data_IF_075725328983
#
_entry.id   IF_075725328983
#
_cell.length_a   1.000
_cell.length_b   1.000
_cell.length_c   1.000
_cell.angle_alpha   90.00
_cell.angle_beta   90.00
_cell.angle_gamma   90.00
#
_symmetry.space_group_name_H-M   'P 1'
#
loop_
_entity.id
_entity.type
_entity.pdbx_description
1 polymer ?
#
# COMPACT_ATOMS: atom_id res chain seq x y z
N UNK A 1 11.54 -15.64 21.35
CA UNK A 1 11.73 -13.99 21.24
C UNK A 1 13.74 -14.25 21.62
N UNK A 2 14.24 -14.05 20.76
CA UNK A 2 15.52 -13.43 20.53
C UNK A 2 15.92 -12.15 21.08
N UNK A 3 16.54 -12.25 22.53
CA UNK A 3 16.67 -10.54 22.53
C UNK A 3 18.07 -10.44 22.04
N UNK A 4 18.04 -9.95 20.60
CA UNK A 4 19.10 -9.48 19.98
C UNK A 4 19.47 -8.09 20.33
N UNK A 5 21.17 -7.51 21.68
CA UNK A 5 21.19 -7.16 21.92
C UNK A 5 21.32 -5.46 20.73
N UNK A 6 20.07 -4.49 20.71
CA UNK A 6 20.73 -3.73 19.50
C UNK A 6 21.69 -3.14 20.60
N UNK A 7 23.04 -2.12 19.36
CA UNK A 7 24.27 -1.54 19.56
C UNK A 7 23.41 -0.20 20.60
N UNK A 8 23.77 0.18 21.59
CA UNK A 8 23.63 1.14 22.31
C UNK A 8 24.61 2.07 21.66
N UNK A 9 23.80 3.16 21.38
CA UNK A 9 24.30 4.79 21.01
C UNK A 9 24.19 6.18 22.06
N UNK A 10 25.30 6.73 22.47
CA UNK A 10 25.60 7.77 23.28
C UNK A 10 25.58 8.70 22.42
N UNK A 11 25.01 10.16 22.61
CA UNK A 11 25.43 11.12 21.89
C UNK A 11 24.53 12.54 22.86
N UNK A 12 25.21 13.55 23.07
CA UNK A 12 24.47 14.62 23.79
C UNK A 12 23.48 15.57 22.95
N UNK A 13 22.55 16.30 23.40
CA UNK A 13 21.08 16.85 22.94
C UNK A 13 22.16 18.56 23.05
N UNK A 14 21.06 19.01 21.88
CA UNK A 14 21.48 20.37 22.22
C UNK A 14 22.10 21.13 23.56
N UNK A 15 21.30 20.68 24.11
CA UNK A 15 21.15 21.80 26.19
C UNK A 15 22.80 20.69 26.99
N UNK A 16 23.12 19.37 26.25
CA UNK A 16 24.36 18.85 26.54
C UNK A 16 26.02 19.62 26.18
N UNK A 17 25.12 19.92 24.45
CA UNK A 17 26.39 20.35 23.84
C UNK A 17 26.38 22.08 24.38
N UNK A 18 25.75 22.10 24.35
CA UNK A 18 26.23 23.83 24.88
C UNK A 18 26.98 24.14 26.24
N UNK A 19 26.19 23.34 27.20
CA UNK A 19 26.74 22.48 28.35
C UNK A 19 28.05 22.33 28.53
N UNK A 20 28.67 21.44 27.80
CA UNK A 20 29.84 20.89 27.59
C UNK A 20 30.81 21.93 27.09
N UNK A 21 30.47 22.73 26.22
CA UNK A 21 31.08 23.83 25.04
C UNK A 21 31.43 25.24 26.58
N UNK A 22 30.42 25.19 27.54
CA UNK A 22 30.31 25.75 28.84
C UNK A 22 31.27 25.25 29.73
N UNK A 23 31.39 23.96 29.79
CA UNK A 23 32.72 23.53 30.76
C UNK A 23 33.95 24.00 29.99
N UNK A 24 33.93 23.54 28.96
CA UNK A 24 35.29 23.59 27.92
C UNK A 24 35.71 25.19 28.26
N UNK A 25 35.16 26.34 28.18
CA UNK A 25 35.19 27.52 27.82
C UNK A 25 35.37 28.21 29.33
N UNK A 26 34.75 27.89 30.63
CA UNK A 26 34.85 27.53 32.11
C UNK A 26 35.83 27.26 32.45
N UNK A 27 36.44 26.29 32.30
CA UNK A 27 37.21 25.16 32.44
C UNK A 27 38.96 26.29 31.99
N UNK A 28 38.80 27.14 30.80
CA UNK A 28 40.12 27.60 30.35
C UNK A 28 40.00 28.96 31.13
N UNK A 29 38.64 29.74 31.20
CA UNK A 29 38.97 30.98 31.90
C UNK A 29 39.09 30.93 33.20
N UNK A 30 38.87 29.37 34.02
CA UNK A 30 39.39 29.71 35.42
C UNK A 30 41.20 28.93 35.81
N UNK A 31 41.90 29.33 33.90
CA UNK A 31 43.23 29.89 34.55
C UNK A 31 43.81 30.78 34.45
N UNK A 32 42.39 32.04 34.49
CA UNK A 32 42.80 33.21 34.41
C UNK A 32 41.94 33.85 35.84
N UNK A 33 40.60 33.38 35.90
CA UNK A 33 40.27 33.98 37.47
C UNK A 33 40.17 32.85 38.17
N UNK A 34 40.19 32.65 39.17
CA UNK A 34 39.83 31.23 39.85
C UNK A 34 38.23 31.10 40.28
N UNK A 35 37.48 30.32 38.98
CA UNK A 35 36.56 30.18 39.03
C UNK A 35 36.46 28.18 38.85
N UNK A 36 37.44 27.95 39.57
CA UNK A 36 37.47 26.15 39.86
C UNK A 36 36.00 25.86 40.44
N UNK A 37 35.55 26.20 41.15
CA UNK A 37 34.20 25.60 41.85
C UNK A 37 33.03 25.79 40.79
N UNK A 38 32.72 26.19 40.14
CA UNK A 38 32.26 26.37 38.44
C UNK A 38 32.24 25.30 38.56
N UNK A 39 33.69 24.97 37.48
CA UNK A 39 33.71 23.69 37.11
C UNK A 39 33.37 22.39 37.22
N UNK A 40 34.22 22.88 38.33
CA UNK A 40 33.70 21.44 39.50
C UNK A 40 31.90 20.59 39.41
N UNK A 41 31.46 22.14 39.92
CA UNK A 41 30.15 21.57 39.80
C UNK A 41 29.46 21.14 38.44
N UNK A 42 30.26 21.93 37.24
CA UNK A 42 29.52 21.48 35.83
C UNK A 42 30.28 19.97 35.63
N UNK A 43 31.22 19.46 36.10
CA UNK A 43 31.73 18.05 36.01
C UNK A 43 30.98 17.17 36.93
N UNK A 44 30.34 17.76 37.82
CA UNK A 44 30.10 16.84 38.94
C UNK A 44 28.18 16.66 38.16
N UNK A 45 27.79 17.67 38.05
CA UNK A 45 26.70 17.44 36.68
C UNK A 45 26.38 16.57 35.68
N UNK A 46 27.54 16.55 34.94
CA UNK A 46 27.86 15.75 33.85
C UNK A 46 28.52 14.10 34.05
N UNK A 47 28.87 13.96 35.25
CA UNK A 47 29.39 12.68 36.08
C UNK A 47 27.90 12.05 36.07
N UNK A 48 27.19 12.77 36.99
CA UNK A 48 25.76 12.06 37.18
C UNK A 48 25.06 12.02 36.21
N UNK A 49 24.33 13.12 35.38
CA UNK A 49 23.52 12.17 34.12
C UNK A 49 24.34 11.22 33.44
N UNK A 50 25.89 11.27 33.58
CA UNK A 50 26.32 9.96 32.93
C UNK A 50 25.84 8.66 33.48
N UNK A 51 26.37 8.89 34.70
CA UNK A 51 25.46 7.62 35.76
C UNK A 51 24.53 7.14 35.60
N UNK A 52 23.56 8.46 35.77
CA UNK A 52 22.26 7.81 35.91
C UNK A 52 21.62 7.41 35.47
N UNK A 53 22.16 8.05 34.39
CA UNK A 53 21.32 7.73 32.67
C UNK A 53 21.96 6.43 32.07
N UNK A 54 22.98 5.51 32.26
CA UNK A 54 23.63 4.23 31.95
C UNK A 54 22.94 3.50 33.09
N UNK A 55 22.51 3.42 34.29
CA UNK A 55 22.07 2.82 35.03
C UNK A 55 20.40 2.54 35.13
N UNK A 56 19.94 3.93 34.71
CA UNK A 56 18.76 3.96 34.31
C UNK A 56 18.16 4.07 32.57
N UNK A 57 19.00 3.11 31.59
CA UNK A 57 18.96 3.04 30.43
C UNK A 57 17.64 2.29 29.96
N UNK A 58 17.29 2.78 28.78
CA UNK A 58 16.18 2.33 28.21
C UNK A 58 16.87 0.58 27.64
N UNK A 59 15.94 -0.39 27.92
CA UNK A 59 15.95 -1.46 27.77
C UNK A 59 14.41 -1.82 26.73
N UNK A 60 14.72 -1.64 25.62
CA UNK A 60 12.93 -1.87 25.38
C UNK A 60 12.32 -2.80 24.02
N UNK A 61 11.78 -3.73 24.16
CA UNK A 61 11.17 -4.26 23.05
C UNK A 61 9.86 -3.57 22.85
N UNK A 62 10.10 -3.73 21.41
CA UNK A 62 9.02 -3.04 20.38
C UNK A 62 8.82 -3.76 19.43
N UNK A 63 7.27 -3.75 18.77
CA UNK A 63 6.70 -4.61 18.05
C UNK A 63 6.12 -3.38 17.02
N UNK A 64 5.94 -3.38 15.86
CA UNK A 64 5.25 -2.67 15.26
C UNK A 64 3.72 -3.20 14.49
N UNK A 65 2.70 -3.09 14.69
CA UNK A 65 1.72 -3.42 13.91
C UNK A 65 1.23 -2.26 12.86
N UNK A 66 1.80 -2.70 11.68
CA UNK A 66 1.94 -1.71 10.21
C UNK A 66 -0.02 -2.20 9.73
N UNK A 67 -0.47 -1.40 8.76
CA UNK A 67 -1.71 -2.15 8.65
C UNK A 67 -0.49 -2.77 7.13
N UNK A 68 -1.78 -3.60 6.74
CA UNK A 68 -1.22 -4.56 5.65
C UNK A 68 -1.48 -4.01 4.38
N UNK A 69 -1.85 -2.64 4.19
CA UNK A 69 -1.98 -2.06 2.89
C UNK A 69 -1.57 -0.53 3.06
N UNK A 70 -1.23 0.23 2.66
CA UNK A 70 -1.24 1.80 2.53
C UNK A 70 -1.62 2.14 1.08
N UNK A 71 -2.54 3.22 1.23
CA UNK A 71 -2.55 4.23 -0.37
C UNK A 71 -2.12 5.41 -0.21
N UNK A 72 -1.15 5.74 -1.06
CA UNK A 72 -0.44 6.61 -1.70
C UNK A 72 -0.70 8.43 -1.53
N UNK A 73 0.01 9.02 -0.70
CA UNK A 73 -0.71 10.16 -0.31
C UNK A 73 -1.89 10.60 0.76
N UNK A 74 -2.03 9.30 1.42
CA UNK A 74 -2.96 9.65 2.43
C UNK A 74 -1.75 9.51 3.69
N UNK A 75 -2.01 10.06 4.92
CA UNK A 75 -2.04 9.94 6.35
C UNK A 75 -2.73 8.41 7.13
N UNK A 76 -1.69 7.59 7.42
CA UNK A 76 -1.99 6.49 7.91
C UNK A 76 -1.39 6.47 9.19
N UNK A 77 -2.03 6.05 10.77
CA UNK A 77 -1.34 5.74 11.50
C UNK A 77 -0.90 4.18 12.08
N UNK A 78 0.60 4.45 11.96
CA UNK A 78 1.40 2.96 12.60
C UNK A 78 1.56 2.99 13.67
N UNK A 79 0.74 2.25 14.50
CA UNK A 79 0.75 2.03 15.41
C UNK A 79 2.18 0.68 15.80
N UNK A 80 2.72 1.06 17.14
CA UNK A 80 3.84 0.25 18.16
C UNK A 80 3.68 -0.22 19.33
N UNK A 81 3.70 -0.96 19.56
CA UNK A 81 3.70 -1.23 20.96
C UNK A 81 5.34 -1.42 21.50
N UNK A 82 5.56 -1.04 22.87
CA UNK A 82 6.51 -0.28 23.46
C UNK A 82 6.48 -1.46 24.91
N UNK A 83 7.30 -2.02 25.14
CA UNK A 83 7.39 -2.77 26.19
C UNK A 83 8.93 -2.39 27.16
N UNK A 84 8.33 -1.90 28.57
CA UNK A 84 10.05 -2.04 29.22
C UNK A 84 10.39 -3.22 29.69
N UNK A 85 11.78 -3.89 28.89
CA UNK A 85 12.06 -5.52 29.50
C UNK A 85 13.14 -5.53 30.44
N UNK A 86 13.54 -3.60 30.91
CA UNK A 86 14.72 -3.43 32.09
C UNK A 86 13.82 -3.90 32.82
N UNK A 87 15.09 -4.40 34.39
CA UNK A 87 14.33 -4.21 36.03
C UNK A 87 14.35 -2.63 36.48
N UNK A 88 14.49 -2.03 35.51
CA UNK A 88 14.45 -0.50 36.02
C UNK A 88 13.33 0.36 35.29
N UNK A 89 12.67 1.64 35.76
CA UNK A 89 11.82 2.36 35.15
C UNK A 89 12.68 2.73 33.90
N UNK A 90 11.64 3.07 32.88
CA UNK A 90 12.40 3.99 31.80
C UNK A 90 11.92 5.34 31.64
N UNK A 91 12.26 6.59 31.88
CA UNK A 91 11.78 7.72 31.82
C UNK A 91 12.16 8.64 30.11
N UNK A 92 11.45 9.61 30.32
CA UNK A 92 11.63 11.01 29.01
C UNK A 92 11.95 9.88 27.40
N UNK A 93 11.16 8.49 27.30
CA UNK A 93 11.16 8.31 26.48
C UNK A 93 10.80 8.96 25.02
N UNK A 94 11.03 8.75 23.83
CA UNK A 94 10.77 9.29 22.20
C UNK A 94 10.77 8.66 21.40
N UNK A 95 10.71 8.40 20.13
CA UNK A 95 10.26 7.59 19.26
C UNK A 95 11.06 8.53 18.02
N UNK A 96 12.45 7.72 17.61
CA UNK A 96 13.07 8.92 16.55
C UNK A 96 13.22 7.79 15.09
N UNK A 97 11.93 8.24 14.31
CA UNK A 97 12.36 7.47 12.90
C UNK A 97 13.53 7.98 12.17
N UNK A 98 14.62 6.75 12.09
CA UNK A 98 15.86 7.37 11.59
C UNK A 98 16.03 6.55 10.26
N UNK A 99 16.14 6.85 9.32
CA UNK A 99 16.25 5.83 7.71
C UNK A 99 15.10 5.23 7.39
N UNK A 100 14.30 6.31 7.70
CA UNK A 100 13.60 6.06 6.28
C UNK A 100 12.79 6.17 4.93
N UNK A 101 12.73 4.95 3.90
CA UNK A 101 12.67 5.21 2.68
C UNK A 101 12.35 7.19 2.27
N UNK A 102 13.30 7.43 1.16
CA UNK A 102 12.76 8.61 0.83
C UNK A 102 10.96 8.41 -0.05
N UNK A 103 10.36 7.58 -0.06
CA UNK A 103 9.27 7.07 -0.36
C UNK A 103 8.31 7.48 0.82
N UNK A 104 8.47 7.64 2.02
CA UNK A 104 7.39 7.48 3.44
C UNK A 104 8.17 8.71 3.95
N UNK A 105 7.38 9.74 4.09
CA UNK A 105 7.56 10.81 5.41
C UNK A 105 6.83 10.77 6.77
N UNK A 106 7.65 11.75 7.41
CA UNK A 106 6.94 11.44 9.00
C UNK A 106 5.70 12.74 9.16
N UNK A 107 5.00 12.51 9.15
CA UNK A 107 4.61 13.33 9.33
C UNK A 107 3.59 14.04 11.00
N UNK A 108 3.63 13.27 11.91
CA UNK A 108 3.23 13.62 13.04
C UNK A 108 4.38 12.49 13.90
N UNK A 109 4.85 12.56 14.60
CA UNK A 109 5.65 11.57 15.88
C UNK A 109 4.68 11.49 17.23
N UNK A 110 4.96 10.60 17.61
CA UNK A 110 4.01 10.56 19.01
C UNK A 110 4.83 11.53 19.97
N UNK A 111 3.72 11.52 21.52
CA UNK A 111 4.14 12.58 22.26
C UNK A 111 5.21 11.51 23.32
N UNK A 112 6.17 12.21 23.88
CA UNK A 112 6.90 11.47 24.53
C UNK A 112 6.48 10.71 25.63
N UNK A 113 7.46 9.40 26.04
CA UNK A 113 6.37 8.88 27.16
C UNK A 113 7.26 9.46 28.48
N UNK A 114 7.05 9.95 29.49
CA UNK A 114 7.35 10.66 30.60
C UNK A 114 8.17 9.59 31.41
N UNK A 115 7.28 8.27 31.88
CA UNK A 115 7.46 6.95 32.10
C UNK A 115 6.86 5.32 31.93
N UNK A 116 7.85 4.89 31.83
CA UNK A 116 7.18 3.38 32.06
C UNK A 116 8.25 2.45 32.90
N UNK A 117 6.88 1.65 33.37
CA UNK A 117 7.45 0.68 34.34
C UNK A 117 8.25 -0.31 34.11
N UNK A 118 8.98 -0.91 35.34
CA UNK A 118 9.30 -2.19 34.62
C UNK A 118 8.14 -3.27 34.36
N UNK A 119 8.25 -4.15 33.07
CA UNK A 119 7.37 -4.74 32.25
C UNK A 119 6.15 -4.21 31.78
N UNK A 120 5.80 -3.26 31.73
CA UNK A 120 4.90 -2.08 31.49
C UNK A 120 5.13 -2.06 29.85
N UNK A 121 3.87 -2.25 29.27
CA UNK A 121 3.57 -2.00 27.44
C UNK A 121 2.85 -0.87 27.81
N UNK A 122 2.74 -0.03 26.46
CA UNK A 122 2.12 1.12 26.35
C UNK A 122 2.15 1.00 24.83
N UNK A 123 0.86 1.31 24.17
CA UNK A 123 1.06 1.58 22.16
C UNK A 123 1.18 2.98 22.25
N UNK A 124 1.59 3.45 21.30
CA UNK A 124 2.24 4.36 20.48
C UNK A 124 1.80 4.53 19.52
N UNK A 125 1.29 5.92 18.59
CA UNK A 125 1.02 5.94 17.55
C UNK A 125 1.22 6.99 16.70
N UNK A 126 2.28 6.99 15.75
CA UNK A 126 2.91 7.41 14.86
C UNK A 126 2.02 7.91 13.06
N UNK A 127 1.75 9.23 12.49
CA UNK A 127 1.62 9.07 11.42
C UNK A 127 2.66 9.18 10.26
N UNK A 128 2.34 8.49 9.30
CA UNK A 128 3.39 8.45 8.09
C UNK A 128 2.45 8.63 6.39
N UNK A 129 2.99 9.22 5.78
CA UNK A 129 2.18 9.58 4.75
C UNK A 129 3.50 8.98 3.78
N UNK A 130 2.72 8.16 2.96
CA UNK A 130 3.51 7.03 2.04
C UNK A 130 3.20 8.22 0.30
N UNK A 131 4.11 8.39 -0.16
CA UNK A 131 4.38 9.32 -1.51
C UNK A 131 4.35 8.42 -3.07
N UNK A 132 5.18 7.44 -3.03
CA UNK A 132 5.29 6.42 -3.89
C UNK A 132 4.71 5.12 -3.75
N UNK A 133 4.13 4.79 -4.24
CA UNK A 133 3.79 3.28 -4.75
C UNK A 133 4.70 2.19 -4.26
N UNK A 134 4.43 0.98 -3.76
CA UNK A 134 5.50 -0.41 -4.22
C UNK A 134 5.83 -0.62 -2.40
N UNK A 135 6.72 -1.40 -2.37
CA UNK A 135 7.10 -2.20 -1.46
C UNK A 135 7.98 -1.79 -0.88
N UNK A 136 8.20 -0.63 0.18
CA UNK A 136 9.04 -0.18 1.34
C UNK A 136 9.23 -1.03 2.62
N UNK A 137 10.52 -1.00 3.15
CA UNK A 137 11.28 -1.86 4.17
C UNK A 137 11.25 -0.81 5.10
N UNK A 138 10.23 -1.10 6.00
CA UNK A 138 10.02 0.49 7.01
C UNK A 138 11.14 0.00 8.04
N UNK A 139 11.94 0.40 8.69
CA UNK A 139 13.08 0.32 10.03
C UNK A 139 11.47 0.68 10.80
N UNK A 140 12.07 -0.32 12.27
CA UNK A 140 11.69 0.55 13.66
C UNK A 140 12.17 1.43 13.92
N UNK A 141 11.41 2.43 14.27
CA UNK A 141 11.86 3.41 15.15
C UNK A 141 13.26 3.33 16.28
N UNK A 142 13.99 4.17 16.08
CA UNK A 142 15.37 4.11 17.11
C UNK A 142 14.13 4.61 18.97
N UNK A 143 14.28 4.14 20.04
CA UNK A 143 14.18 4.48 21.02
C UNK A 143 14.86 5.23 21.84
N UNK A 144 14.77 6.22 22.06
CA UNK A 144 15.87 7.20 22.87
C UNK A 144 15.17 7.76 24.15
N UNK A 145 16.00 7.83 24.88
CA UNK A 145 16.11 8.61 26.79
C UNK A 145 16.51 9.55 26.36
N UNK A 146 16.12 10.61 27.00
CA UNK A 146 17.20 12.04 27.09
C UNK A 146 17.04 12.38 28.77
N UNK A 147 16.90 11.75 29.40
CA UNK A 147 16.95 11.03 31.07
C UNK A 147 18.19 10.72 31.72
N UNK A 148 18.72 11.69 32.68
CA UNK A 148 17.98 12.76 33.06
C UNK A 148 18.51 13.99 32.89
N UNK A 149 17.75 15.18 32.95
CA UNK A 149 17.40 16.68 32.44
C UNK A 149 18.31 16.91 31.04
N UNK A 150 17.90 15.93 30.03
CA UNK A 150 17.56 15.99 28.73
C UNK A 150 19.04 16.97 28.25
N UNK A 151 20.21 16.31 28.61
CA UNK A 151 21.52 16.41 28.62
C UNK A 151 22.64 15.45 27.89
N UNK A 152 22.05 14.47 27.96
CA UNK A 152 22.56 13.10 26.89
C UNK A 152 21.47 12.52 26.46
N UNK A 153 21.43 11.71 25.70
CA UNK A 153 20.62 10.68 24.53
C UNK A 153 21.21 9.38 24.58
N UNK A 154 20.54 8.36 25.47
CA UNK A 154 20.77 7.08 25.29
C UNK A 154 19.35 6.20 24.55
N UNK A 155 20.24 5.89 23.29
CA UNK A 155 19.35 5.15 22.34
C UNK A 155 20.07 3.79 22.00
N UNK A 156 18.73 2.64 21.60
CA UNK A 156 19.15 1.30 21.67
C UNK A 156 18.31 1.27 20.12
N UNK A 157 19.22 1.29 18.97
CA UNK A 157 18.95 0.73 17.74
C UNK A 157 18.99 -0.75 17.84
N UNK A 158 17.62 -0.91 16.99
CA UNK A 158 17.82 -2.44 16.52
C UNK A 158 17.44 -2.16 14.79
N UNK A 159 18.04 -3.49 13.91
CA UNK A 159 17.69 -2.93 12.22
C UNK A 159 16.96 -4.12 11.86
N UNK A 160 15.22 -4.32 12.54
CA UNK A 160 14.50 -4.87 11.61
C UNK A 160 13.46 -3.90 10.92
N UNK A 161 13.54 -4.58 9.81
CA UNK A 161 12.20 -3.78 8.75
C UNK A 161 11.46 -4.63 8.35
N UNK A 162 10.79 -4.05 8.34
CA UNK A 162 8.87 -4.84 8.24
C UNK A 162 8.72 -4.17 6.54
N UNK A 163 8.11 -5.12 6.00
CA UNK A 163 7.70 -4.57 4.54
C UNK A 163 6.72 -3.98 4.56
N UNK A 164 6.32 -2.56 4.38
CA UNK A 164 4.91 -2.27 3.67
C UNK A 164 4.50 -2.01 2.18
N UNK A 165 3.48 -2.68 2.21
CA UNK A 165 2.84 -2.41 0.61
C UNK A 165 2.31 -1.29 0.46
N UNK A 166 2.56 0.18 -0.44
CA UNK A 166 1.90 1.20 -0.77
C UNK A 166 1.35 0.98 -2.16
N UNK A 167 -0.17 1.04 -2.03
CA UNK A 167 -1.23 0.97 -2.96
C UNK A 167 -0.98 2.05 -4.22
N UNK A 168 -1.60 2.12 -5.27
CA UNK A 168 -1.23 3.32 -5.92
C UNK A 168 -2.90 4.22 -5.56
N UNK A 169 -2.59 5.45 -5.92
CA UNK A 169 -3.95 6.05 -5.39
C UNK A 169 -5.28 6.05 -6.69
N UNK A 170 -6.42 5.24 -6.04
CA UNK A 170 -7.47 5.14 -6.74
C UNK A 170 -8.85 6.06 -6.36
N UNK A 171 -9.67 5.71 -7.16
CA UNK A 171 -10.75 6.70 -6.99
C UNK A 171 -11.98 5.80 -7.73
N UNK A 172 -13.31 6.10 -7.52
CA UNK A 172 -14.64 5.62 -7.58
C UNK A 172 -14.76 6.08 -9.27
N UNK A 173 -14.82 5.78 -10.14
CA UNK A 173 -14.86 6.32 -11.48
C UNK A 173 -16.59 6.06 -11.86
N UNK A 174 -17.06 6.80 -12.80
CA UNK A 174 -18.71 6.66 -13.31
C UNK A 174 -18.59 6.23 -14.58
N UNK A 175 -18.30 4.25 -14.55
CA UNK A 175 -18.37 3.72 -15.19
C UNK A 175 -19.72 3.22 -15.68
N UNK A 176 -19.90 3.49 -17.48
CA UNK A 176 -21.36 2.64 -17.45
C UNK A 176 -21.25 1.38 -18.01
N UNK A 177 -21.51 0.81 -16.65
CA UNK A 177 -21.24 -0.81 -16.16
C UNK A 177 -22.41 -1.68 -17.73
N UNK A 178 -23.23 -1.00 -17.93
CA UNK A 178 -24.00 -1.55 -19.46
C UNK A 178 -23.55 -2.67 -19.98
N UNK A 179 -22.40 -2.42 -20.55
CA UNK A 179 -21.65 -3.34 -21.08
C UNK A 179 -20.78 -4.37 -20.58
N UNK A 180 -20.76 -4.16 -19.12
CA UNK A 180 -19.79 -5.07 -18.27
C UNK A 180 -20.43 -6.17 -18.09
N UNK A 181 -22.45 -5.87 -17.69
CA UNK A 181 -22.99 -7.24 -17.67
C UNK A 181 -23.61 -7.81 -18.06
N UNK A 182 -22.82 -7.82 -19.75
CA UNK A 182 -23.14 -9.45 -20.43
C UNK A 182 -23.15 -10.32 -19.51
N UNK A 183 -24.07 -11.25 -20.32
CA UNK A 183 -24.54 -12.59 -19.59
C UNK A 183 -23.31 -13.48 -19.56
N UNK A 184 -22.83 -13.90 -18.61
CA UNK A 184 -21.73 -15.03 -18.73
C UNK A 184 -21.85 -16.05 -19.55
N UNK A 185 -21.82 -16.48 -20.42
CA UNK A 185 -21.62 -17.63 -21.33
C UNK A 185 -21.29 -19.38 -20.34
N UNK A 186 -21.42 -18.79 -19.60
CA UNK A 186 -21.71 -20.25 -18.24
C UNK A 186 -23.52 -20.85 -18.84
N UNK A 187 -24.05 -19.85 -18.97
CA UNK A 187 -25.68 -20.12 -18.43
C UNK A 187 -26.49 -20.65 -20.03
N UNK A 188 -25.59 -21.30 -20.86
CA UNK A 188 -26.41 -21.55 -22.35
C UNK A 188 -25.59 -23.02 -22.77
N UNK A 189 -25.08 -23.78 -22.24
CA UNK A 189 -24.75 -25.01 -22.41
C UNK A 189 -24.78 -25.56 -21.20
N UNK A 190 -26.00 -26.96 -20.89
CA UNK A 190 -26.06 -27.65 -20.01
C UNK A 190 -25.31 -28.60 -20.16
N UNK A 191 -24.16 -28.54 -19.53
CA UNK A 191 -22.91 -30.05 -19.69
C UNK A 191 -23.16 -30.77 -18.23
N UNK A 192 -23.94 -31.61 -18.16
CA UNK A 192 -23.69 -32.47 -16.81
C UNK A 192 -22.92 -33.40 -16.92
N UNK A 193 -21.97 -32.72 -16.11
CA UNK A 193 -20.82 -33.59 -15.33
C UNK A 193 -19.48 -33.56 -15.25
N UNK A 194 -19.29 -31.99 -14.90
CA UNK A 194 -17.95 -31.11 -14.26
C UNK A 194 -18.44 -30.50 -13.28
N UNK A 195 -17.43 -31.13 -12.07
CA UNK A 195 -17.93 -30.89 -10.80
C UNK A 195 -18.14 -29.29 -10.53
N UNK A 196 -19.78 -29.20 -10.43
CA UNK A 196 -20.32 -28.01 -9.87
C UNK A 196 -18.75 -27.38 -8.91
N UNK A 197 -18.41 -25.95 -8.63
CA UNK A 197 -17.84 -25.50 -8.03
C UNK A 197 -19.37 -24.70 -7.31
N UNK A 198 -19.36 -25.50 -6.08
CA UNK A 198 -19.92 -24.64 -5.24
C UNK A 198 -19.84 -23.41 -4.90
N UNK A 199 -21.41 -22.58 -5.26
CA UNK A 199 -21.13 -21.28 -5.39
C UNK A 199 -20.79 -20.48 -3.59
N UNK A 200 -20.35 -19.55 -4.10
CA UNK A 200 -19.36 -19.43 -2.62
C UNK A 200 -20.81 -18.45 -2.11
N UNK A 201 -20.68 -19.33 -0.70
CA UNK A 201 -21.27 -18.32 0.53
C UNK A 201 -21.24 -16.57 0.33
N UNK A 202 -22.81 -16.13 0.05
CA UNK A 202 -22.34 -14.78 0.20
C UNK A 202 -22.95 -14.15 1.45
N UNK A 203 -24.01 -15.14 2.41
CA UNK A 203 -24.89 -14.87 3.99
C UNK A 203 -25.65 -15.53 4.22
N UNK A 204 -26.46 -15.38 5.15
CA UNK A 204 -27.81 -15.10 5.57
C UNK A 204 -28.73 -14.56 5.32
N UNK A 205 -30.23 -15.07 5.21
CA UNK A 205 -31.07 -13.31 4.77
C UNK A 205 -32.59 -14.70 5.73
N UNK A 206 -33.24 -13.63 5.97
CA UNK A 206 -34.56 -13.96 6.38
C UNK A 206 -35.20 -15.27 5.50
N UNK A 207 -35.60 -16.82 6.00
CA UNK A 207 -36.72 -17.56 5.16
C UNK A 207 -37.37 -17.07 4.33
N UNK A 208 -37.62 -16.86 3.60
CA UNK A 208 -39.13 -16.46 2.67
C UNK A 208 -40.08 -17.71 2.10
N UNK A 209 -41.25 -17.71 2.26
CA UNK A 209 -41.91 -18.47 1.49
C UNK A 209 -41.93 -18.80 0.33
N UNK A 210 -41.49 -19.98 -0.30
CA UNK A 210 -40.73 -20.35 -1.75
C UNK A 210 -39.15 -20.65 -1.75
N UNK A 211 -38.36 -20.32 -0.29
CA UNK A 211 -37.35 -20.58 -0.62
C UNK A 211 -37.11 -22.49 -0.15
N UNK A 212 -35.89 -22.64 -1.32
CA UNK A 212 -35.67 -24.29 -1.27
C UNK A 212 -35.61 -24.63 0.07
N UNK A 213 -36.12 -25.36 0.45
CA UNK A 213 -35.43 -26.44 2.49
C UNK A 213 -33.51 -26.70 2.07
N UNK A 214 -33.35 -27.28 0.87
CA UNK A 214 -31.73 -27.54 0.92
C UNK A 214 -31.14 -26.14 1.24
N UNK A 215 -31.45 -25.11 1.13
CA UNK A 215 -31.08 -23.76 1.57
C UNK A 215 -30.80 -23.50 2.54
N UNK A 216 -31.60 -24.35 3.37
CA UNK A 216 -32.02 -23.25 4.61
C UNK A 216 -30.32 -23.75 5.39
N UNK A 217 -30.11 -22.13 6.38
CA UNK A 217 -28.65 -22.71 7.16
C UNK A 217 -29.41 -22.83 8.83
N UNK A 218 -29.42 -24.25 9.24
CA UNK A 218 -29.61 -24.91 10.79
C UNK A 218 -28.67 -23.92 11.51
N UNK A 219 -27.10 -23.57 11.38
CA UNK A 219 -26.53 -22.87 12.32
C UNK A 219 -27.32 -21.73 12.45
N UNK A 220 -27.54 -20.67 11.92
CA UNK A 220 -27.75 -19.50 11.67
C UNK A 220 -29.19 -19.25 12.73
N UNK A 221 -30.12 -20.39 11.95
CA UNK A 221 -31.20 -20.44 12.64
C UNK A 221 -31.21 -20.90 13.93
N UNK A 222 -30.47 -21.94 14.63
CA UNK A 222 -30.61 -22.27 16.15
C UNK A 222 -29.96 -20.97 17.05
N UNK A 223 -28.87 -20.11 15.70
CA UNK A 223 -28.68 -18.62 16.29
C UNK A 223 -29.37 -17.77 16.69
N UNK A 224 -30.09 -17.46 15.89
CA UNK A 224 -31.10 -16.38 15.69
C UNK A 224 -32.29 -16.85 15.80
N UNK A 225 -33.29 -17.77 15.92
CA UNK A 225 -34.10 -18.32 16.16
C UNK A 225 -35.53 -17.88 15.17
N UNK A 226 -34.66 -17.51 14.00
CA UNK A 226 -35.38 -17.17 12.71
C UNK A 226 -35.32 -17.81 12.18
N UNK A 227 -36.01 -18.62 11.07
CA UNK A 227 -35.11 -19.40 9.94
C UNK A 227 -34.70 -18.33 9.43
N UNK A 228 -33.66 -19.08 8.59
CA UNK A 228 -32.98 -18.10 7.49
C UNK A 228 -32.38 -19.06 6.51
N UNK A 229 -32.16 -18.34 5.28
CA UNK A 229 -31.83 -19.01 4.11
C UNK A 229 -30.42 -18.33 3.62
N UNK A 230 -29.46 -19.66 3.39
CA UNK A 230 -28.32 -19.32 3.33
C UNK A 230 -28.74 -18.39 1.39
N UNK A 231 -27.40 -17.19 1.41
CA UNK A 231 -27.52 -16.89 0.10
C UNK A 231 -26.15 -17.08 -0.47
N UNK A 232 -26.15 -17.17 -1.82
CA UNK A 232 -24.65 -18.17 -2.24
C UNK A 232 -24.91 -16.92 -3.22
N UNK A 233 -22.95 -16.34 -3.69
CA UNK A 233 -23.35 -15.84 -4.80
C UNK A 233 -23.62 -16.49 -5.91
N UNK A 234 -24.26 -15.81 -6.73
CA UNK A 234 -24.89 -16.47 -8.51
C UNK A 234 -23.74 -16.77 -9.05
N UNK A 235 -23.26 -17.70 -10.16
CA UNK A 235 -22.28 -18.09 -11.12
C UNK A 235 -22.71 -17.54 -12.29
N UNK A 236 -23.41 -16.13 -12.31
CA UNK A 236 -23.13 -15.32 -13.41
C UNK A 236 -22.75 -14.18 -13.30
N UNK A 237 -21.47 -13.98 -12.51
CA UNK A 237 -20.63 -13.17 -12.38
C UNK A 237 -19.90 -12.33 -13.78
N UNK A 238 -19.67 -11.89 -14.03
CA UNK A 238 -18.86 -11.67 -15.42
C UNK A 238 -17.74 -11.45 -14.83
N UNK A 239 -16.72 -12.37 -15.55
CA UNK A 239 -15.39 -12.48 -15.55
C UNK A 239 -14.61 -11.31 -16.26
N UNK A 240 -13.56 -10.42 -15.68
CA UNK A 240 -12.96 -9.44 -16.64
C UNK A 240 -11.56 -9.73 -16.65
N UNK A 241 -10.89 -9.49 -17.67
CA UNK A 241 -9.47 -9.12 -17.53
C UNK A 241 -8.82 -7.89 -18.11
N UNK A 242 -7.97 -7.28 -16.97
CA UNK A 242 -7.37 -5.62 -16.81
C UNK A 242 -5.94 -6.32 -18.02
N UNK A 243 -5.78 -5.30 -18.92
CA UNK A 243 -4.60 -5.10 -19.85
C UNK A 243 -4.01 -3.48 -19.28
N UNK A 244 -2.58 -3.34 -18.93
CA UNK A 244 -1.97 -2.12 -18.07
C UNK A 244 -0.66 -2.62 -19.58
N UNK A 245 -0.56 -1.22 -20.00
CA UNK A 245 0.90 -0.99 -20.89
C UNK A 245 1.85 -0.33 -19.87
N UNK A 246 2.88 -0.95 -19.92
CA UNK A 246 4.19 -0.37 -18.59
C UNK A 246 5.26 0.33 -19.25
N UNK A 247 5.15 0.36 -20.97
CA UNK A 247 6.10 0.62 -22.10
C UNK A 247 6.22 1.91 -22.22
N UNK A 248 7.17 2.62 -21.33
CA UNK A 248 8.02 4.11 -21.56
C UNK A 248 9.10 4.37 -22.62
N UNK A 249 9.09 5.47 -23.66
CA UNK A 249 10.17 5.59 -24.24
C UNK A 249 11.19 6.58 -23.30
N UNK A 250 12.83 6.31 -23.80
CA UNK A 250 13.43 7.18 -23.46
C UNK A 250 13.30 8.53 -23.32
N UNK A 251 12.54 9.12 -24.34
CA UNK A 251 12.39 10.41 -24.13
C UNK A 251 10.62 10.72 -22.89
N UNK A 252 10.44 9.73 -22.06
CA UNK A 252 9.11 9.39 -21.12
C UNK A 252 10.27 10.01 -19.84
N UNK A 253 11.42 9.51 -19.65
CA UNK A 253 11.91 9.78 -18.59
C UNK A 253 12.81 10.40 -18.21
N UNK A 254 11.69 11.95 -17.85
CA UNK A 254 12.63 13.00 -17.39
C UNK A 254 14.14 12.94 -16.76
N UNK A 255 15.20 13.62 -16.63
CA UNK A 255 16.22 13.40 -16.09
C UNK A 255 15.99 14.04 -14.59
N UNK A 256 16.19 13.01 -13.33
CA UNK A 256 16.50 13.23 -12.70
C UNK A 256 14.83 13.10 -11.57
N UNK A 257 13.58 12.85 -12.49
CA UNK A 257 12.47 12.33 -11.98
C UNK A 257 12.18 10.99 -11.55
N UNK A 258 12.13 10.41 -10.41
CA UNK A 258 12.01 9.46 -9.79
C UNK A 258 10.78 8.54 -10.18
N UNK A 259 9.92 9.05 -10.35
CA UNK A 259 8.74 8.85 -11.23
C UNK A 259 7.95 9.34 -12.63
N UNK A 260 7.31 8.89 -13.46
CA UNK A 260 6.75 8.74 -14.54
C UNK A 260 5.36 9.29 -14.87
N UNK A 261 4.87 10.27 -14.34
CA UNK A 261 3.38 10.66 -14.18
C UNK A 261 2.80 10.08 -14.75
N UNK A 262 3.01 9.32 -16.32
CA UNK A 262 1.90 9.14 -17.03
C UNK A 262 1.69 7.32 -16.95
N UNK A 263 3.07 6.91 -16.47
CA UNK A 263 2.54 5.50 -15.55
C UNK A 263 2.23 5.11 -14.26
N UNK A 264 2.25 6.46 -13.35
CA UNK A 264 1.62 6.50 -12.42
C UNK A 264 -0.10 6.61 -12.50
N UNK A 265 -0.51 7.33 -13.59
CA UNK A 265 -2.14 7.67 -14.03
C UNK A 265 -2.25 6.30 -14.71
N UNK A 266 -1.25 5.50 -15.83
CA UNK A 266 -2.18 4.51 -15.87
C UNK A 266 -2.24 3.56 -14.64
N UNK A 267 -1.56 3.21 -14.10
CA UNK A 267 -1.52 2.48 -12.76
C UNK A 267 -2.90 3.07 -11.83
N UNK A 268 -2.77 3.76 -11.36
CA UNK A 268 -3.67 4.48 -10.72
C UNK A 268 -5.45 4.33 -11.31
N UNK A 269 -5.35 4.83 -12.59
CA UNK A 269 -6.66 4.40 -13.35
C UNK A 269 -7.04 3.08 -13.72
N UNK A 270 -6.27 2.05 -13.76
CA UNK A 270 -5.92 0.32 -13.56
C UNK A 270 -6.63 0.01 -12.02
N UNK A 271 -5.97 0.77 -11.31
CA UNK A 271 -6.28 0.24 -9.66
C UNK A 271 -8.35 1.13 -9.57
N UNK A 272 -8.52 2.22 -10.03
CA UNK A 272 -9.74 2.98 -10.31
C UNK A 272 -10.72 2.11 -10.31
N UNK A 273 -10.29 1.41 -11.64
CA UNK A 273 -11.11 0.66 -12.78
C UNK A 273 -12.02 -0.66 -11.67
N UNK A 274 -10.73 -1.17 -11.17
CA UNK A 274 -10.61 -2.39 -10.62
C UNK A 274 -11.61 -2.12 -9.33
N UNK A 275 -11.34 -1.02 -8.83
CA UNK A 275 -11.92 -0.76 -7.49
C UNK A 275 -13.57 -0.76 -7.36
N UNK A 276 -13.60 0.19 -8.78
CA UNK A 276 -15.24 0.44 -9.61
C UNK A 276 -16.32 -1.13 -9.86
N UNK A 277 -15.41 -1.74 -10.33
CA UNK A 277 -16.29 -3.09 -11.36
C UNK A 277 -15.92 -4.35 -10.32
N UNK A 278 -15.47 -3.93 -8.82
CA UNK A 278 -15.59 -5.35 -8.08
C UNK A 278 -16.83 -5.78 -7.26
N UNK A 279 -17.63 -5.00 -7.75
CA UNK A 279 -19.34 -5.43 -7.30
C UNK A 279 -20.05 -5.85 -8.01
N UNK A 280 -19.62 -5.78 -9.33
CA UNK A 280 -20.48 -6.25 -10.80
C UNK A 280 -19.67 -6.97 -11.74
N UNK A 281 -18.61 -7.23 -11.18
CA UNK A 281 -17.52 -8.28 -11.97
C UNK A 281 -16.35 -8.68 -11.27
N UNK A 282 -15.95 -10.11 -11.55
CA UNK A 282 -14.22 -10.55 -11.21
C UNK A 282 -13.37 -10.53 -11.98
N UNK A 283 -12.34 -9.77 -11.45
CA UNK A 283 -11.23 -9.38 -12.53
C UNK A 283 -10.31 -11.06 -11.88
N UNK A 284 -10.19 -11.46 -13.15
CA UNK A 284 -9.90 -13.22 -13.52
C UNK A 284 -7.68 -12.84 -13.80
N UNK A 285 -7.69 -12.00 -14.30
CA UNK A 285 -5.93 -12.34 -14.41
C UNK A 285 -5.72 -10.25 -14.71
N UNK A 286 -4.70 -10.05 -14.32
CA UNK A 286 -3.96 -8.70 -14.71
C UNK A 286 -2.62 -9.10 -15.59
N UNK A 287 -2.68 -8.63 -17.08
CA UNK A 287 -1.65 -7.90 -18.20
C UNK A 287 -0.95 -6.81 -17.55
N UNK A 288 0.36 -6.83 -16.66
CA UNK A 288 1.40 -4.96 -16.73
C UNK A 288 1.99 -6.12 -17.23
N UNK A 289 2.23 -5.14 -18.12
CA UNK A 289 3.61 -4.94 -19.15
C UNK A 289 3.98 -6.77 -19.70
N UNK A 290 5.35 -7.36 -19.22
CA UNK A 290 5.13 -8.88 -19.75
C UNK A 290 4.85 -9.73 -18.58
N UNK A 291 4.11 -9.07 -17.42
CA UNK A 291 3.95 -9.77 -16.34
C UNK A 291 2.39 -10.39 -16.32
N UNK A 292 2.20 -11.68 -16.10
CA UNK A 292 1.18 -11.51 -16.24
C UNK A 292 0.56 -12.30 -14.46
N UNK A 293 -0.96 -11.78 -14.06
CA UNK A 293 -0.93 -12.07 -12.84
C UNK A 293 -2.22 -12.55 -12.86
N UNK A 294 -2.50 -13.41 -12.05
CA UNK A 294 -3.78 -15.03 -11.99
C UNK A 294 -4.59 -14.73 -10.18
N UNK A 295 -5.80 -13.96 -10.45
CA UNK A 295 -6.94 -14.09 -9.30
C UNK A 295 -7.48 -15.00 -9.19
N UNK A 296 -8.12 -15.94 -10.26
CA UNK A 296 -9.51 -16.60 -10.16
C UNK A 296 -8.74 -17.72 -9.03
N UNK A 297 -8.15 -17.98 -8.68
CA UNK A 297 -7.92 -18.79 -7.71
C UNK A 297 -8.42 -18.31 -5.77
N UNK A 298 -8.41 -16.78 -6.11
CA UNK A 298 -8.72 -16.28 -4.74
C UNK A 298 -9.92 -16.10 -4.34
N UNK A 299 -10.76 -15.62 -3.14
CA UNK A 299 -11.76 -15.38 -3.03
C UNK A 299 -12.24 -14.05 -3.07
N UNK A 300 -13.30 -13.84 -3.73
CA UNK A 300 -14.34 -12.48 -4.37
C UNK A 300 -13.78 -11.40 -3.44
N UNK A 301 -13.63 -11.98 -2.08
CA UNK A 301 -13.48 -10.13 -1.25
C UNK A 301 -11.87 -9.80 -1.12
N UNK A 302 -11.00 -11.16 -2.15
CA UNK A 302 -10.10 -10.35 -1.89
C UNK A 302 -9.58 -10.41 -3.05
N UNK A 303 -9.70 -10.15 -4.01
CA UNK A 303 -9.42 -10.10 -5.82
C UNK A 303 -8.83 -9.00 -5.64
N UNK A 304 -9.60 -7.80 -5.57
CA UNK A 304 -9.22 -6.11 -5.77
C UNK A 304 -8.32 -6.20 -4.76
N UNK A 305 -7.93 -6.49 -3.65
CA UNK A 305 -6.92 -5.82 -2.63
C UNK A 305 -5.95 -6.92 -3.71
N UNK A 306 -5.85 -8.07 -4.28
CA UNK A 306 -4.75 -8.40 -4.84
C UNK A 306 -3.96 -7.92 -6.32
N UNK A 307 -5.26 -7.35 -6.88
CA UNK A 307 -4.76 -6.38 -7.66
C UNK A 307 -4.17 -5.19 -7.50
N UNK A 308 -4.99 -4.64 -6.95
CA UNK A 308 -3.96 -3.45 -5.99
C UNK A 308 -2.51 -3.38 -5.64
N UNK A 309 -2.29 -4.97 -5.07
CA UNK A 309 -0.97 -5.26 -4.87
C UNK A 309 0.01 -5.51 -5.70
N UNK A 310 -0.41 -5.99 -6.92
CA UNK A 310 0.09 -6.61 -8.10
C UNK A 310 0.29 -4.63 -9.09
N UNK A 311 -0.57 -3.81 -8.73
CA UNK A 311 -0.10 -3.05 -9.39
C UNK A 311 0.73 -1.89 -8.16
N UNK A 312 0.75 -2.21 -7.43
CA UNK A 312 1.70 -1.42 -5.96
C UNK A 312 2.93 -1.68 -6.82
N UNK A 313 3.70 -2.81 -7.29
CA UNK A 313 4.77 -3.51 -7.89
C UNK A 313 5.21 -2.79 -9.27
N UNK A 314 4.17 -2.52 -10.02
CA UNK A 314 4.23 -2.13 -11.60
C UNK A 314 5.50 -1.52 -11.77
N UNK A 315 6.35 -1.98 -12.43
CA UNK A 315 7.40 -0.89 -13.16
C UNK A 315 7.48 -0.97 -14.52
N UNK A 316 8.47 0.41 -14.74
CA UNK A 316 8.07 0.93 -16.17
C UNK A 316 8.66 -0.29 -17.02
N UNK A 317 8.73 -0.55 -18.28
CA UNK A 317 9.75 -1.21 -19.40
C UNK A 317 9.52 -0.43 -20.33
N UNK A 318 10.79 -0.94 -21.10
CA UNK A 318 11.62 0.00 -22.12
C UNK A 318 10.78 -0.75 -23.30
N UNK A 319 10.83 -2.17 -23.46
CA UNK A 319 9.91 -3.06 -24.29
C UNK A 319 9.67 -4.53 -23.92
N UNK A 320 8.69 -4.78 -24.45
CA UNK A 320 8.70 -6.20 -24.29
C UNK A 320 7.40 -7.21 -25.43
N UNK A 321 7.92 -8.10 -25.56
CA UNK A 321 7.39 -9.10 -26.49
C UNK A 321 6.17 -9.88 -26.54
N UNK A 322 4.65 -9.17 -26.33
CA UNK A 322 3.55 -9.72 -26.08
C UNK A 322 3.16 -11.05 -26.62
N UNK A 323 3.92 -11.06 -28.32
CA UNK A 323 3.55 -12.67 -28.85
C UNK A 323 3.83 -14.37 -27.97
N UNK A 324 4.84 -13.89 -27.19
CA UNK A 324 4.99 -15.03 -26.34
C UNK A 324 4.21 -14.92 -25.26
N UNK A 325 3.49 -13.92 -25.45
CA UNK A 325 2.03 -14.28 -23.83
C UNK A 325 0.56 -14.63 -24.82
N UNK A 326 0.71 -14.79 -25.99
CA UNK A 326 -0.74 -14.77 -27.13
C UNK A 326 -1.49 -15.77 -26.74
N UNK A 327 -0.46 -17.10 -26.58
CA UNK A 327 -1.11 -18.72 -26.18
C UNK A 327 -1.29 -18.79 -25.00
N UNK A 328 -0.93 -18.36 -24.40
CA UNK A 328 -1.48 -17.89 -22.72
C UNK A 328 -2.74 -17.38 -22.85
N UNK A 329 -2.48 -16.34 -23.36
CA UNK A 329 -4.11 -15.39 -23.06
C UNK A 329 -5.15 -15.89 -23.81
N UNK A 330 -4.97 -16.69 -25.09
CA UNK A 330 -6.04 -17.58 -26.07
C UNK A 330 -6.63 -18.34 -25.56
N UNK A 331 -6.13 -18.81 -24.19
CA UNK A 331 -7.04 -20.35 -23.32
C UNK A 331 -8.18 -19.09 -22.36
N UNK A 332 -7.60 -18.22 -21.99
CA UNK A 332 -8.24 -17.31 -21.10
C UNK A 332 -9.09 -16.36 -21.63
N UNK A 333 -9.06 -16.23 -22.17
CA UNK A 333 -10.37 -15.48 -23.24
C UNK A 333 -11.37 -15.79 -23.63
N UNK A 334 -11.50 -17.42 -23.41
CA UNK A 334 -12.91 -18.46 -23.46
C UNK A 334 -13.13 -17.87 -22.02
N UNK A 335 -12.79 -17.72 -20.99
CA UNK A 335 -13.24 -17.58 -19.48
C UNK A 335 -14.12 -16.58 -19.34
N UNK A 336 -13.51 -15.21 -20.02
CA UNK A 336 -13.99 -13.94 -19.69
C UNK A 336 -14.82 -13.55 -20.75
N UNK A 337 -15.39 -12.66 -20.26
CA UNK A 337 -16.84 -11.94 -21.08
C UNK A 337 -16.33 -10.28 -21.70
N UNK A 338 -15.25 -9.98 -20.89
CA UNK A 338 -15.04 -8.54 -21.52
C UNK A 338 -13.49 -8.31 -20.69
N UNK A 339 -12.46 -7.63 -21.73
CA UNK A 339 -11.28 -7.12 -21.34
C UNK A 339 -11.14 -5.53 -21.71
N UNK A 340 -10.27 -5.18 -20.25
CA UNK A 340 -10.31 -3.60 -20.25
C UNK A 340 -8.90 -3.09 -20.68
N UNK A 341 -8.64 -2.74 -21.43
CA UNK A 341 -6.90 -2.22 -21.85
C UNK A 341 -6.98 -0.39 -20.97
N UNK A 342 -5.65 -0.68 -20.23
CA UNK A 342 -5.24 0.56 -20.15
C UNK A 342 -4.30 1.14 -21.02
N UNK A 343 -3.93 2.28 -22.33
CA UNK A 343 -2.97 2.15 -22.39
C UNK A 343 -2.42 3.58 -22.57
N UNK A 344 -0.92 3.56 -22.84
CA UNK A 344 0.21 4.60 -22.95
C UNK A 344 0.24 5.19 -24.36
N UNK A 345 0.27 4.63 -25.18
CA UNK A 345 -0.22 5.16 -26.54
C UNK A 345 -0.49 4.11 -27.72
N UNK A 346 -0.79 4.55 -28.80
CA UNK A 346 -1.78 4.28 -29.49
C UNK A 346 -0.53 3.49 -30.62
N UNK A 347 -0.39 1.80 -30.09
CA UNK A 347 1.16 1.25 -30.76
C UNK A 347 0.26 -0.06 -31.12
N UNK A 348 0.89 -0.88 -32.61
CA UNK A 348 0.37 -1.78 -33.29
C UNK A 348 0.54 -2.72 -32.15
N UNK A 349 1.40 -3.07 -30.77
CA UNK A 349 1.71 -4.14 -30.10
C UNK A 349 0.36 -4.59 -29.48
N UNK A 350 -1.11 -3.53 -28.79
CA UNK A 350 -1.54 -4.02 -28.23
C UNK A 350 -2.95 -4.07 -29.09
N UNK A 351 -2.24 -3.80 -31.07
CA UNK A 351 -3.56 -4.03 -32.04
C UNK A 351 -4.07 -5.40 -32.18
N UNK A 352 -2.69 -6.16 -32.14
CA UNK A 352 -2.98 -7.64 -32.40
C UNK A 352 -3.77 -8.46 -31.10
N UNK A 353 -3.17 -8.19 -29.87
CA UNK A 353 -4.32 -8.73 -28.89
C UNK A 353 -5.84 -8.07 -28.75
N UNK A 354 -5.82 -7.01 -28.87
CA UNK A 354 -7.21 -6.47 -29.23
C UNK A 354 -7.68 -7.15 -30.30
N UNK A 355 -7.23 -7.43 -31.35
CA UNK A 355 -8.21 -8.18 -32.50
C UNK A 355 -8.37 -9.30 -32.26
N UNK A 356 -7.51 -10.27 -31.57
CA UNK A 356 -7.01 -11.73 -31.13
C UNK A 356 -8.46 -11.79 -29.83
N UNK A 357 -8.69 -10.77 -29.31
CA UNK A 357 -9.92 -10.74 -27.84
C UNK A 357 -11.04 -10.52 -28.43
N UNK A 358 -11.37 -9.38 -29.77
CA UNK A 358 -12.28 -9.85 -30.22
C UNK A 358 -12.92 -10.90 -31.49
N UNK A 359 -12.34 -11.24 -31.87
CA UNK A 359 -12.08 -12.73 -32.81
C UNK A 359 -12.62 -13.81 -31.59
N UNK A 360 -11.79 -13.65 -30.20
CA UNK A 360 -12.65 -14.57 -29.01
C UNK A 360 -14.00 -14.13 -28.83
N UNK A 361 -14.64 -12.84 -29.38
CA UNK A 361 -15.89 -12.29 -29.34
C UNK A 361 -15.75 -11.73 -27.82
N UNK A 362 -14.60 -11.01 -27.22
CA UNK A 362 -14.93 -10.63 -26.09
C UNK A 362 -15.36 -9.36 -26.30
N UNK A 363 -16.27 -8.58 -25.37
CA UNK A 363 -15.71 -6.97 -25.26
C UNK A 363 -14.80 -6.35 -24.86
N UNK A 364 -14.20 -5.48 -25.66
CA UNK A 364 -13.10 -5.12 -25.54
C UNK A 364 -13.23 -3.37 -25.40
N UNK A 365 -13.05 -2.93 -24.50
CA UNK A 365 -12.63 -0.97 -24.13
C UNK A 365 -11.26 -1.26 -23.41
N UNK A 366 -10.69 0.19 -24.61
CA UNK A 366 -9.42 0.43 -24.61
C UNK A 366 -9.90 2.20 -23.82
N UNK A 367 -9.20 2.09 -22.99
CA UNK A 367 -8.29 3.20 -21.97
C UNK A 367 -6.98 4.27 -22.80
N UNK A 368 -7.03 5.57 -23.15
CA UNK A 368 -5.65 6.22 -23.52
C UNK A 368 -5.90 7.06 -21.86
N UNK A 369 -4.34 6.80 -21.88
CA UNK A 369 -3.46 8.11 -20.46
C UNK A 369 -3.01 9.21 -21.66
N UNK A 370 -3.41 9.83 -21.93
CA UNK A 370 -2.74 11.18 -22.80
C UNK A 370 -1.92 12.21 -22.11
N UNK A 371 -1.09 11.72 -23.25
CA UNK A 371 0.70 12.49 -22.75
C UNK A 371 -0.10 14.34 -22.67
N UNK A 372 1.06 14.65 -21.47
CA UNK A 372 0.55 15.90 -21.10
C UNK A 372 1.25 17.36 -22.17
N UNK A 373 1.56 16.77 -23.45
CA UNK A 373 2.01 17.65 -24.15
C UNK A 373 1.38 17.69 -25.76
N UNK A 374 0.09 17.30 -25.73
CA UNK A 374 -0.78 17.25 -26.93
C UNK A 374 -2.21 17.79 -26.61
N UNK A 375 -2.20 19.04 -26.98
CA UNK A 375 -3.27 19.83 -27.17
C UNK A 375 -3.69 19.73 -28.27
N UNK A 376 -4.78 18.30 -28.25
CA UNK A 376 -5.69 17.67 -29.03
C UNK A 376 -6.69 18.00 -28.75
N UNK A 377 -7.89 17.70 -29.44
CA UNK A 377 -9.14 17.92 -29.52
C UNK A 377 -9.74 16.66 -28.43
N UNK A 378 -9.90 17.46 -27.27
CA UNK A 378 -10.69 16.79 -25.98
C UNK A 378 -11.96 15.66 -26.24
N UNK A 379 -11.97 14.49 -25.59
CA UNK A 379 -13.34 13.54 -25.86
C UNK A 379 -13.64 12.69 -27.06
N UNK A 380 -13.07 13.07 -28.17
CA UNK A 380 -13.85 12.31 -28.82
C UNK A 380 -13.24 10.84 -29.34
N UNK A 381 -13.62 9.68 -28.90
CA UNK A 381 -13.93 8.48 -28.76
C UNK A 381 -13.51 7.98 -30.42
N UNK A 382 -12.12 7.78 -30.66
CA UNK A 382 -11.04 7.89 -31.83
C UNK A 382 -11.81 6.19 -32.33
N UNK A 383 -12.60 5.78 -32.97
CA UNK A 383 -12.89 4.72 -33.51
C UNK A 383 -11.80 4.09 -34.28
N UNK A 384 -10.82 3.55 -34.28
CA UNK A 384 -10.13 2.34 -34.70
C UNK A 384 -10.38 0.71 -34.94
N UNK A 385 -10.82 0.44 -36.04
CA UNK A 385 -11.57 -0.33 -36.82
C UNK A 385 -13.05 -0.93 -35.59
N UNK A 386 -12.78 -2.04 -35.43
CA UNK A 386 -13.99 -2.86 -34.46
C UNK A 386 -14.13 -2.29 -33.00
N UNK A 387 -12.86 -1.72 -32.55
CA UNK A 387 -12.72 -1.33 -30.82
C UNK A 387 -12.57 -0.10 -31.16
N UNK A 388 -13.12 0.49 -29.64
CA UNK A 388 -13.20 2.30 -29.45
C UNK A 388 -11.69 2.41 -28.17
N UNK A 389 -11.17 3.43 -29.02
CA UNK A 389 -10.12 4.39 -27.87
C UNK A 389 -10.90 5.63 -26.98
N UNK A 390 -10.91 5.86 -26.06
CA UNK A 390 -11.35 6.41 -25.37
C UNK A 390 -10.20 7.21 -24.47
N UNK A 391 -10.41 8.56 -24.70
CA UNK A 391 -9.34 8.79 -24.32
C UNK A 391 -9.61 9.66 -22.99
N UNK A 392 -8.78 9.32 -21.56
CA UNK A 392 -9.45 9.50 -20.02
C UNK A 392 -8.59 11.23 -19.67
N UNK A 393 -7.90 11.80 -20.25
CA UNK A 393 -7.67 12.72 -19.72
C UNK A 393 -6.02 12.77 -19.52
N UNK A 394 -4.85 14.06 -19.10
CA UNK A 394 -4.29 14.05 -18.81
C UNK A 394 -3.56 13.44 -17.44
N UNK A 395 -2.08 12.97 -16.99
CA UNK A 395 -1.58 12.20 -16.15
C UNK A 395 -2.34 12.89 -14.40
N UNK A 396 -2.06 14.19 -14.58
CA UNK A 396 -2.32 14.96 -13.18
C UNK A 396 -3.46 14.75 -13.10
N UNK A 397 -4.74 15.25 -14.17
CA UNK A 397 -6.18 14.80 -13.89
C UNK A 397 -6.91 13.40 -13.46
N UNK A 398 -6.16 12.56 -13.78
CA UNK A 398 -6.32 11.16 -13.26
C UNK A 398 -5.60 11.26 -11.91
N UNK A 399 -4.28 11.52 -11.95
CA UNK A 399 -3.98 11.53 -10.75
C UNK A 399 -4.71 12.28 -9.35
N UNK A 400 -5.42 13.45 -9.49
CA UNK A 400 -5.98 14.31 -9.09
C UNK A 400 -7.18 13.86 -9.14
N UNK A 401 -8.14 12.61 -9.57
CA UNK A 401 -8.76 12.05 -9.23
C UNK A 401 -10.10 12.96 -10.28
N UNK A 402 -9.87 13.68 -11.41
CA UNK A 402 -10.83 14.51 -12.19
C UNK A 402 -11.00 13.90 -13.43
N UNK A 403 -11.64 12.77 -13.05
CA UNK A 403 -11.88 12.05 -14.29
C UNK A 403 -13.27 12.21 -14.92
N UNK A 404 -13.74 12.36 -15.91
CA UNK A 404 -15.34 12.31 -16.73
C UNK A 404 -15.79 11.28 -16.18
N UNK A 405 -17.09 11.09 -16.71
CA UNK A 405 -17.79 9.73 -17.00
C UNK A 405 -16.88 9.17 -17.96
N UNK A 406 -16.54 7.88 -17.62
CA UNK A 406 -16.30 6.64 -18.69
C UNK A 406 -17.47 5.41 -19.47
#
# INVERSE_FOLDING_TARGET
MASTRGKMRLGPTEAGRVLLLGTVFFGLAAQLVPAFGVVSALVVVMLTVLIVGFILRPRIAMTAHLPDHVVAGQDTQFRYTIRNVARVPAYDLSLRFADLPAAIEHVAGPDPIGRLAPGESTEVVATMRARRRGKHPVPLPICESSFPFNLLRFSSVRKDREALTVLPVFYRLRLHLSRLTAESRHGLSGSAGQAEVSPEYAGNRPFLPGDSPRRIDTRAWARLSVPATKQYHNDSDSHVGLVLDTRIGADGKRPGADEIPELEAAVSLSASIAFTIQRHCLIDWLLAGPELHEFATWPRTMRVDRVHEALATVEAAESYDLNRMTDALLSRFHRISQVIFVLLRSDKTYSDLLDLAVAARCHCTSYLVVASDLEGPRHDAVRTGPWTLIPVGTAEDILAGRVGPL
#
